data_IF_131965028133
#
_entry.id   IF_131965028133
#
_cell.length_a   1.000
_cell.length_b   1.000
_cell.length_c   1.000
_cell.angle_alpha   90.00
_cell.angle_beta   90.00
_cell.angle_gamma   90.00
#
_symmetry.space_group_name_H-M   'P 1'
#
loop_
_entity.id
_entity.type
_entity.pdbx_description
1 polymer ?
#
# COMPACT_ATOMS: atom_id res chain seq x y z
N UNK A 1 -18.13 21.14 -43.52
CA UNK A 1 -17.26 20.58 -43.07
C UNK A 1 -16.85 21.22 -41.82
N UNK A 2 -17.16 22.42 -41.71
CA UNK A 2 -17.13 23.36 -40.26
C UNK A 2 -17.60 22.69 -39.00
N UNK A 3 -19.25 22.37 -39.10
CA UNK A 3 -19.76 22.07 -38.18
C UNK A 3 -18.98 20.39 -37.95
N UNK A 4 -18.93 19.35 -38.75
CA UNK A 4 -18.25 17.83 -38.44
C UNK A 4 -16.90 18.22 -37.64
N UNK A 5 -15.71 19.27 -37.73
CA UNK A 5 -14.57 19.79 -36.58
C UNK A 5 -15.25 20.43 -35.51
N UNK A 6 -16.32 21.13 -35.20
CA UNK A 6 -17.05 21.88 -34.25
C UNK A 6 -17.39 20.44 -33.36
N UNK A 7 -18.37 19.57 -33.90
CA UNK A 7 -18.71 18.13 -33.04
C UNK A 7 -17.46 17.49 -32.77
N UNK A 8 -15.98 17.43 -33.57
CA UNK A 8 -15.17 16.78 -32.95
C UNK A 8 -14.30 17.49 -32.17
N UNK A 9 -14.29 18.60 -31.58
CA UNK A 9 -13.98 19.72 -30.65
C UNK A 9 -14.47 19.39 -29.23
N UNK A 10 -15.83 19.56 -29.43
CA UNK A 10 -16.96 19.23 -28.41
C UNK A 10 -16.96 18.02 -27.81
N UNK A 11 -16.87 16.75 -28.60
CA UNK A 11 -16.56 15.16 -28.16
C UNK A 11 -15.26 15.37 -27.50
N UNK A 12 -14.32 15.59 -27.92
CA UNK A 12 -12.90 15.49 -27.04
C UNK A 12 -12.80 16.36 -25.97
N UNK A 13 -13.58 17.83 -25.91
CA UNK A 13 -13.43 18.50 -24.79
C UNK A 13 -14.31 17.83 -23.45
N UNK A 14 -15.38 17.07 -24.30
CA UNK A 14 -16.30 16.20 -23.01
C UNK A 14 -15.54 15.17 -22.68
N UNK A 15 -14.63 13.99 -23.46
CA UNK A 15 -13.93 13.16 -22.77
C UNK A 15 -12.85 13.31 -22.47
N UNK A 16 -12.44 14.32 -22.64
CA UNK A 16 -11.29 15.24 -21.47
C UNK A 16 -11.11 15.35 -20.00
N UNK A 17 -12.72 16.33 -20.18
CA UNK A 17 -13.05 16.70 -18.83
C UNK A 17 -13.84 15.32 -17.97
N UNK A 18 -13.91 14.41 -18.26
CA UNK A 18 -14.44 13.01 -17.88
C UNK A 18 -13.47 12.61 -17.24
N UNK A 19 -12.33 12.53 -17.98
CA UNK A 19 -10.65 11.55 -17.62
C UNK A 19 -10.52 12.84 -16.24
N UNK A 20 -10.04 13.77 -16.42
CA UNK A 20 -9.71 14.38 -15.28
C UNK A 20 -10.80 14.79 -14.04
N UNK A 21 -12.04 15.04 -14.57
CA UNK A 21 -12.94 14.56 -13.08
C UNK A 21 -12.54 12.93 -12.33
N UNK A 22 -12.59 11.97 -13.07
CA UNK A 22 -12.34 10.57 -12.55
C UNK A 22 -11.03 10.65 -12.03
N UNK A 23 -9.65 11.01 -12.49
CA UNK A 23 -8.55 11.03 -11.86
C UNK A 23 -8.72 11.91 -10.55
N UNK A 24 -9.28 13.40 -10.65
CA UNK A 24 -9.47 13.95 -9.48
C UNK A 24 -10.51 13.17 -8.22
N UNK A 25 -11.39 12.52 -8.77
CA UNK A 25 -11.74 11.90 -8.05
C UNK A 25 -10.83 10.28 -6.94
N UNK A 26 -10.06 9.99 -7.90
CA UNK A 26 -9.80 8.82 -7.56
C UNK A 26 -8.41 9.18 -6.74
N UNK A 27 -8.05 10.16 -6.80
CA UNK A 27 -6.55 10.96 -5.94
C UNK A 27 -7.37 11.18 -4.65
N UNK A 28 -8.46 11.93 -5.00
CA UNK A 28 -9.08 12.05 -3.17
C UNK A 28 -9.49 10.80 -2.63
N UNK A 29 -9.89 9.88 -3.20
CA UNK A 29 -10.18 8.68 -2.40
C UNK A 29 -8.60 7.67 -2.37
N UNK A 30 -7.78 7.79 -2.94
CA UNK A 30 -6.43 7.30 -2.75
C UNK A 30 -5.16 8.05 -1.40
N UNK A 31 -6.03 9.43 -1.20
CA UNK A 31 -5.23 10.13 0.06
C UNK A 31 -6.00 9.88 1.50
N UNK A 32 -7.35 9.80 1.32
CA UNK A 32 -7.92 9.46 2.40
C UNK A 32 -8.04 7.93 2.70
N UNK A 33 -7.47 6.69 1.56
CA UNK A 33 -7.14 5.82 2.19
C UNK A 33 -5.61 5.93 2.73
N UNK A 34 -4.73 6.45 2.50
CA UNK A 34 -3.17 6.92 2.87
C UNK A 34 -3.61 7.15 4.25
N UNK A 35 -4.48 7.98 4.55
CA UNK A 35 -4.63 8.42 5.58
C UNK A 35 -5.36 7.90 6.91
N UNK A 36 -6.13 6.98 6.38
CA UNK A 36 -7.12 6.48 6.97
C UNK A 36 -6.14 5.04 7.56
N UNK A 37 -5.08 4.84 6.58
CA UNK A 37 -4.26 3.69 6.95
C UNK A 37 -3.09 4.24 8.05
N UNK A 38 -2.68 5.56 8.17
CA UNK A 38 -2.02 5.96 9.09
C UNK A 38 -2.70 6.19 10.44
N UNK A 39 -4.06 6.65 10.49
CA UNK A 39 -4.37 6.42 11.17
C UNK A 39 -4.81 5.61 12.06
N UNK A 40 -4.92 4.48 11.55
CA UNK A 40 -5.46 2.94 12.02
C UNK A 40 -4.26 2.25 12.58
N UNK A 41 -2.92 2.53 12.26
CA UNK A 41 -1.42 2.37 12.95
C UNK A 41 -1.25 2.89 13.95
N UNK A 42 -1.84 4.12 14.73
CA UNK A 42 -1.69 4.90 15.22
C UNK A 42 -2.45 4.84 16.64
N UNK A 43 -3.97 3.54 16.37
CA UNK A 43 -4.83 3.62 17.18
C UNK A 43 -4.69 3.12 18.37
N UNK A 44 -4.92 3.59 19.60
CA UNK A 44 -4.91 2.84 20.42
C UNK A 44 -5.62 1.36 20.67
N UNK A 45 -6.09 0.94 19.72
CA UNK A 45 -6.99 -0.30 19.59
C UNK A 45 -6.34 -1.56 18.93
N UNK A 46 -5.42 -2.12 19.72
CA UNK A 46 -4.30 -3.37 19.22
C UNK A 46 -5.06 -4.64 17.95
N UNK A 47 -6.16 -4.71 18.22
CA UNK A 47 -6.63 -5.15 16.90
C UNK A 47 -6.75 -4.15 15.79
N UNK A 48 -6.76 -3.29 15.68
CA UNK A 48 -6.79 -2.36 14.74
C UNK A 48 -5.69 -2.17 14.09
N UNK A 49 -4.94 -2.03 15.19
CA UNK A 49 -3.52 -1.74 14.85
C UNK A 49 -2.73 -3.33 13.63
N UNK A 50 -3.61 -4.04 14.41
CA UNK A 50 -2.98 -5.28 13.77
C UNK A 50 -3.37 -5.47 12.06
N UNK A 51 -4.70 -5.35 12.25
CA UNK A 51 -5.55 -5.52 10.71
C UNK A 51 -4.65 -3.77 9.65
N UNK A 52 -4.27 -2.86 10.68
CA UNK A 52 -3.29 -2.00 9.77
C UNK A 52 -2.42 -2.15 9.13
N UNK A 53 -2.06 -2.63 10.15
CA UNK A 53 -0.22 -3.23 9.68
C UNK A 53 -0.79 -3.84 8.07
N UNK A 54 -1.74 -4.92 8.17
CA UNK A 54 -1.81 -5.58 6.79
C UNK A 54 -2.54 -4.94 5.65
N UNK A 55 -3.43 -4.25 5.93
CA UNK A 55 -4.43 -2.99 4.81
C UNK A 55 -3.26 -2.05 4.53
N UNK A 56 -1.84 -1.66 5.48
CA UNK A 56 -0.46 -0.91 4.93
C UNK A 56 0.00 -1.39 3.46
N UNK A 57 0.04 -3.07 3.91
CA UNK A 57 1.10 -3.61 2.68
C UNK A 57 -0.03 -3.45 1.72
N UNK A 58 -1.47 -3.76 1.84
CA UNK A 58 -2.12 -3.23 0.12
C UNK A 58 -1.99 -2.12 -0.20
N UNK A 59 -2.54 -1.46 0.75
CA UNK A 59 -2.28 0.27 -0.04
C UNK A 59 -0.73 0.22 -0.81
N UNK A 60 0.15 0.00 -0.35
CA UNK A 60 1.59 -0.02 -0.91
C UNK A 60 1.86 -0.94 -2.12
N UNK A 61 1.47 -2.06 -1.95
CA UNK A 61 1.05 -2.92 -3.03
C UNK A 61 0.46 -2.41 -4.48
N UNK A 62 -0.54 -1.69 -4.06
CA UNK A 62 -1.61 -1.05 -5.00
C UNK A 62 -0.96 0.12 -5.43
N UNK A 63 -0.49 1.43 -4.65
CA UNK A 63 0.06 2.65 -5.48
C UNK A 63 1.56 2.20 -4.60
N UNK A 64 2.63 1.59 -5.46
CA UNK A 64 4.17 1.74 -5.39
C UNK A 64 5.14 3.02 -4.95
N UNK A 65 4.57 3.83 -6.09
CA UNK A 65 4.76 5.08 -5.85
C UNK A 65 4.41 6.11 -5.48
N UNK A 66 3.71 5.93 -4.22
CA UNK A 66 2.95 6.87 -3.66
C UNK A 66 3.92 7.00 -2.34
N UNK A 67 4.18 8.22 -1.70
CA UNK A 67 5.23 8.63 -0.51
C UNK A 67 4.44 8.44 0.73
N UNK A 68 4.73 7.25 1.26
CA UNK A 68 3.85 6.14 2.30
C UNK A 68 4.72 6.74 3.56
N UNK A 69 5.63 8.06 3.65
CA UNK A 69 6.53 8.37 4.67
C UNK A 69 5.95 7.85 6.42
N UNK A 70 5.08 8.85 6.04
CA UNK A 70 4.52 8.58 7.93
C UNK A 70 3.67 7.17 7.45
N UNK A 71 3.34 6.21 7.46
CA UNK A 71 2.88 4.77 7.33
C UNK A 71 4.37 4.10 7.87
N UNK A 72 5.67 4.35 6.99
CA UNK A 72 6.62 3.32 7.26
C UNK A 72 7.53 3.99 8.72
N UNK A 73 7.28 5.48 8.92
CA UNK A 73 7.39 6.07 10.48
C UNK A 73 6.77 4.93 11.00
N UNK A 74 5.35 5.16 10.71
CA UNK A 74 4.60 4.27 12.19
C UNK A 74 4.86 2.59 12.40
N UNK A 75 5.15 2.15 11.21
CA UNK A 75 5.76 0.74 11.05
C UNK A 75 7.19 0.63 11.74
N UNK A 76 8.05 1.79 11.61
CA UNK A 76 9.46 1.89 12.25
C UNK A 76 8.90 1.47 14.46
N UNK A 77 8.32 2.57 14.03
CA UNK A 77 7.96 2.83 15.87
C UNK A 77 7.28 1.80 16.31
N UNK A 78 6.08 1.23 15.72
CA UNK A 78 5.38 0.08 16.17
C UNK A 78 6.79 -1.40 16.12
N UNK A 79 7.63 -1.62 15.25
CA UNK A 79 8.52 -2.71 15.29
C UNK A 79 9.60 -2.40 16.21
N UNK A 80 9.44 -1.26 17.04
CA UNK A 80 10.52 -0.78 18.20
C UNK A 80 10.13 -1.31 19.46
N UNK A 81 8.74 -0.67 19.43
CA UNK A 81 8.02 0.37 20.78
C UNK A 81 6.96 -0.93 21.33
N UNK A 82 6.43 -1.65 20.20
CA UNK A 82 4.94 -2.69 20.96
C UNK A 82 5.48 -3.76 21.68
N UNK A 83 4.73 -3.55 22.56
CA UNK A 83 4.60 -4.68 23.80
C UNK A 83 3.86 -5.84 23.34
N UNK A 84 3.58 -6.15 22.68
CA UNK A 84 2.80 -7.05 21.36
C UNK A 84 3.95 -7.52 20.60
N UNK A 85 4.20 -9.27 20.84
CA UNK A 85 5.84 -9.78 20.22
C UNK A 85 4.94 -9.72 18.86
N UNK A 86 3.52 -10.16 18.32
CA UNK A 86 2.98 -10.39 16.95
C UNK A 86 2.52 -9.15 16.21
N UNK A 87 2.74 -8.10 17.11
CA UNK A 87 2.09 -6.40 16.37
C UNK A 87 4.00 -6.32 16.04
N UNK A 88 4.77 -5.92 16.98
CA UNK A 88 6.08 -6.16 16.63
C UNK A 88 6.92 -6.60 15.15
N UNK A 89 6.88 -7.65 15.11
CA UNK A 89 7.44 -8.92 14.25
C UNK A 89 6.21 -8.62 12.71
N UNK A 90 5.26 -8.30 12.52
CA UNK A 90 4.29 -7.80 11.73
C UNK A 90 5.00 -6.69 11.12
N UNK A 91 5.16 -5.50 12.09
CA UNK A 91 4.87 -4.45 11.80
C UNK A 91 6.68 -4.50 11.05
N UNK A 92 7.66 -5.15 11.64
CA UNK A 92 9.09 -5.43 10.91
C UNK A 92 9.06 -6.06 9.65
N UNK A 93 7.90 -7.06 9.66
CA UNK A 93 7.94 -7.49 7.77
C UNK A 93 7.11 -6.67 7.15
N UNK A 94 6.39 -5.65 7.41
CA UNK A 94 5.96 -4.72 6.56
C UNK A 94 6.59 -3.34 6.29
N UNK A 95 7.79 -3.39 7.13
CA UNK A 95 8.34 -2.17 6.72
C UNK A 95 9.29 -2.63 6.10
N UNK A 96 10.00 -4.01 5.70
CA UNK A 96 10.85 -4.72 5.10
C UNK A 96 10.75 -5.00 3.46
N UNK A 97 9.16 -4.41 3.62
CA UNK A 97 8.53 -4.91 2.28
C UNK A 97 8.19 -2.99 1.85
N UNK A 98 7.84 -2.31 3.05
CA UNK A 98 7.87 -0.98 2.24
C UNK A 98 9.24 -0.44 1.64
N UNK A 99 10.27 -0.77 1.88
CA UNK A 99 11.87 -0.79 1.97
C UNK A 99 12.16 -1.16 0.75
N UNK A 100 11.80 -2.57 0.38
CA UNK A 100 12.02 -3.62 -0.67
C UNK A 100 11.14 -4.08 -1.46
N UNK A 101 9.87 -3.33 -1.65
CA UNK A 101 9.09 -3.95 -2.57
C UNK A 101 9.16 -4.53 -3.61
N UNK A 102 10.15 -4.44 -4.57
CA UNK A 102 10.74 -4.94 -6.13
C UNK A 102 11.45 -6.19 -5.14
N UNK A 103 11.74 -6.77 -4.27
CA UNK A 103 11.81 -8.37 -3.92
C UNK A 103 10.81 -9.46 -3.66
N UNK A 104 9.96 -8.64 -3.36
CA UNK A 104 8.39 -9.03 -3.05
C UNK A 104 8.00 -9.07 -4.04
N UNK A 105 8.39 -8.99 -5.49
CA UNK A 105 7.59 -9.43 -7.19
C UNK A 105 6.22 -10.46 -6.64
N UNK A 106 6.70 -11.09 -5.96
CA UNK A 106 5.85 -12.85 -5.81
C UNK A 106 5.36 -13.36 -4.91
N UNK A 107 4.87 -12.22 -4.11
CA UNK A 107 4.18 -12.00 -2.75
C UNK A 107 2.98 -11.45 -3.38
N UNK A 108 1.44 -11.93 -3.24
CA UNK A 108 0.02 -11.69 -3.14
C UNK A 108 -0.27 -11.12 -2.43
N UNK A 109 -0.20 -9.69 -2.28
CA UNK A 109 -0.92 -9.13 -1.38
C UNK A 109 -2.38 -8.21 -1.98
N UNK A 110 -3.24 -9.13 -1.56
CA UNK A 110 -4.63 -8.87 -2.18
C UNK A 110 -5.62 -9.05 -1.06
N UNK A 111 -6.58 -8.53 -1.50
CA UNK A 111 -7.81 -8.38 -0.31
C UNK A 111 -8.77 -9.44 -0.09
N UNK A 112 -8.48 -10.88 -0.43
CA UNK A 112 -8.95 -11.93 -0.61
C UNK A 112 -7.92 -12.76 0.06
N UNK A 113 -6.89 -12.82 0.28
CA UNK A 113 -5.73 -13.65 1.06
C UNK A 113 -5.88 -13.39 2.05
N UNK A 114 -5.11 -14.36 2.72
CA UNK A 114 -5.14 -14.72 4.04
C UNK A 114 -4.26 -14.14 4.63
N UNK A 115 -4.06 -13.09 5.93
CA UNK A 115 -3.38 -11.88 5.93
C UNK A 115 -1.79 -12.96 6.95
N UNK A 116 -2.00 -14.08 7.65
CA UNK A 116 -1.20 -14.82 8.12
C UNK A 116 -0.45 -15.34 7.09
N UNK A 117 -0.52 -15.98 6.01
CA UNK A 117 -0.12 -16.68 4.56
C UNK A 117 0.57 -15.19 3.72
N UNK A 118 0.29 -14.20 3.81
CA UNK A 118 1.09 -12.74 3.13
C UNK A 118 2.33 -12.69 3.98
N UNK A 119 2.30 -12.72 5.13
CA UNK A 119 3.23 -12.48 6.72
C UNK A 119 4.88 -13.84 6.23
N UNK A 120 3.63 -15.22 6.14
CA UNK A 120 5.03 -16.39 5.89
C UNK A 120 5.63 -15.87 4.51
N UNK A 121 5.04 -15.75 3.05
CA UNK A 121 5.39 -15.41 2.36
C UNK A 121 6.21 -14.31 1.99
N UNK A 122 6.20 -13.24 2.65
CA UNK A 122 7.13 -12.26 2.87
C UNK A 122 8.37 -12.60 4.03
N UNK A 123 8.33 -13.24 4.66
CA UNK A 123 9.54 -13.59 5.80
C UNK A 123 10.33 -14.85 4.90
N UNK A 124 9.34 -16.04 4.21
CA UNK A 124 10.32 -16.66 3.28
C UNK A 124 11.11 -16.06 2.56
N UNK A 125 10.13 -15.29 1.68
CA UNK A 125 11.28 -14.41 0.61
C UNK A 125 12.67 -13.97 1.08
N UNK A 126 12.55 -13.23 2.36
CA UNK A 126 13.59 -12.50 3.20
C UNK A 126 14.54 -13.69 3.93
N UNK A 127 14.48 -14.82 4.25
CA UNK A 127 15.25 -15.65 4.37
C UNK A 127 15.64 -16.84 3.30
N UNK A 128 15.12 -16.86 2.29
CA UNK A 128 15.82 -17.39 0.51
C UNK A 128 17.21 -16.30 0.24
N UNK A 129 16.62 -14.95 0.19
CA UNK A 129 17.50 -13.76 -0.07
C UNK A 129 18.95 -13.87 0.95
N UNK A 130 18.58 -13.97 2.02
CA UNK A 130 19.94 -14.09 3.35
C UNK A 130 20.64 -15.72 2.90
N UNK A 131 19.61 -16.37 2.46
CA UNK A 131 20.65 -17.62 2.09
C UNK A 131 21.42 -17.44 0.87
N UNK A 132 20.85 -16.87 -0.08
CA UNK A 132 21.53 -16.79 -1.75
C UNK A 132 22.64 -15.91 -1.85
N UNK A 133 22.49 -14.93 -0.45
CA UNK A 133 23.87 -14.10 -0.63
C UNK A 133 25.06 -14.27 0.25
N UNK A 134 25.09 -15.80 1.05
CA UNK A 134 26.12 -16.37 1.80
C UNK A 134 26.40 -17.80 0.98
N UNK A 135 25.97 -17.66 0.01
CA UNK A 135 26.63 -18.84 -1.30
C UNK A 135 27.61 -18.38 -2.34
#
# INVERSE_FOLDING_TARGET
MKEKIVYTIVLFATLLTLNLNAQTYDGKRKDAAKENCYRSLISDNQGVVESAIFISLQFKNRFPEENTNKILDALDDLAKSSEIPRISYKAQLARLYFKNTAWFKNVEVKSLYDEQKTFEQIAETLNNSIVASNN
#
